data_IF_493361537060
#
_entry.id   IF_493361537060
#
_cell.length_a   1.000
_cell.length_b   1.000
_cell.length_c   1.000
_cell.angle_alpha   90.00
_cell.angle_beta   90.00
_cell.angle_gamma   90.00
#
_symmetry.space_group_name_H-M   'P 1'
#
loop_
_entity.id
_entity.type
_entity.pdbx_description
1 polymer ?
#
# COMPACT_ATOMS: atom_id res chain seq x y z
N UNK A 1 13.32 6.10 17.51
CA UNK A 1 12.73 4.98 17.68
C UNK A 1 11.27 4.82 17.42
N UNK A 2 10.77 3.20 17.25
CA UNK A 2 9.52 3.61 16.95
C UNK A 2 9.29 2.16 18.05
N UNK A 3 7.78 2.28 18.74
CA UNK A 3 7.57 1.61 19.42
C UNK A 3 6.97 0.55 19.44
N UNK A 4 7.31 -0.55 19.79
CA UNK A 4 6.27 -1.88 19.92
C UNK A 4 5.06 -1.52 20.39
N UNK A 5 4.64 -0.96 21.30
CA UNK A 5 3.26 -0.72 21.52
C UNK A 5 2.16 -0.04 21.16
N UNK A 6 2.74 0.89 19.20
CA UNK A 6 2.08 1.12 18.78
C UNK A 6 1.28 0.47 17.86
N UNK A 7 -0.42 0.68 17.98
CA UNK A 7 -1.15 0.14 17.39
C UNK A 7 -1.27 0.61 15.79
N UNK A 8 -1.42 2.42 15.93
CA UNK A 8 -2.05 3.45 14.62
C UNK A 8 -1.08 4.03 14.51
N UNK A 9 -0.63 4.49 13.44
CA UNK A 9 -0.16 5.17 12.98
C UNK A 9 -0.67 6.22 11.40
N UNK A 10 -0.87 6.97 11.67
CA UNK A 10 -1.53 8.51 10.68
C UNK A 10 -0.78 9.03 10.36
N UNK A 11 -0.13 9.14 8.92
CA UNK A 11 0.96 9.83 8.68
C UNK A 11 0.59 10.83 7.36
N UNK A 12 0.55 11.98 7.45
CA UNK A 12 0.44 13.47 5.92
C UNK A 12 1.22 13.97 5.76
N UNK A 13 1.31 13.92 4.38
CA UNK A 13 2.55 14.37 3.52
C UNK A 13 3.98 14.08 3.91
N UNK A 14 4.54 12.95 4.37
CA UNK A 14 5.42 12.88 4.50
C UNK A 14 6.34 12.00 3.46
N UNK A 15 7.82 12.34 3.90
CA UNK A 15 8.34 11.64 2.59
C UNK A 15 9.77 10.56 3.37
N UNK A 16 9.56 9.56 2.81
CA UNK A 16 10.33 7.93 3.99
C UNK A 16 10.84 7.40 2.65
N UNK A 17 11.63 7.20 2.93
CA UNK A 17 12.53 5.97 2.27
C UNK A 17 12.26 4.06 2.73
N UNK A 18 13.35 3.24 2.26
CA UNK A 18 13.30 1.91 2.14
C UNK A 18 13.53 1.58 4.17
N UNK A 19 14.54 2.49 4.05
CA UNK A 19 15.11 2.15 5.36
C UNK A 19 14.26 2.50 6.95
N UNK A 20 13.21 3.62 6.50
CA UNK A 20 12.26 3.81 7.61
C UNK A 20 10.93 2.79 7.53
N UNK A 21 10.80 2.40 6.46
CA UNK A 21 9.61 1.58 5.84
C UNK A 21 10.59 0.10 6.89
N UNK A 22 11.55 -0.76 6.79
CA UNK A 22 12.28 -1.47 7.07
C UNK A 22 12.03 -1.11 9.21
N UNK A 23 12.47 -0.23 9.02
CA UNK A 23 11.85 0.14 10.74
C UNK A 23 10.92 0.29 11.31
N UNK A 24 10.13 0.54 10.33
CA UNK A 24 8.80 0.80 11.07
C UNK A 24 7.99 -0.83 11.13
N UNK A 25 8.48 -1.46 10.04
CA UNK A 25 8.32 -3.40 9.64
C UNK A 25 8.83 -3.77 11.06
N UNK A 26 9.67 -3.64 11.26
CA UNK A 26 10.55 -4.47 12.53
C UNK A 26 10.10 -3.86 13.97
N UNK A 27 9.87 -2.66 13.70
CA UNK A 27 9.65 -2.59 15.16
C UNK A 27 8.09 -1.76 15.74
N UNK A 28 7.42 -1.24 14.39
CA UNK A 28 5.81 -1.21 15.24
C UNK A 28 5.15 -2.99 14.97
N UNK A 29 5.47 -3.94 15.47
CA UNK A 29 5.09 -5.15 15.13
C UNK A 29 3.54 -5.46 15.64
N UNK A 30 3.27 -4.57 16.45
CA UNK A 30 1.39 -4.38 17.00
C UNK A 30 0.97 -3.55 16.46
N UNK A 31 1.48 -3.01 15.01
CA UNK A 31 0.76 -2.26 14.31
C UNK A 31 -0.48 -2.64 13.96
N UNK A 32 -2.09 -2.10 14.34
CA UNK A 32 -3.04 -2.57 13.40
C UNK A 32 -3.68 -2.12 12.59
N UNK A 33 -3.84 -0.65 12.46
CA UNK A 33 -3.92 0.26 11.70
C UNK A 33 -2.65 1.34 11.36
N UNK A 34 -2.17 1.27 9.55
CA UNK A 34 -1.71 2.48 9.02
C UNK A 34 -2.15 3.47 7.70
N UNK A 35 -2.02 4.23 7.96
CA UNK A 35 -2.45 5.36 7.09
C UNK A 35 -1.33 6.29 6.50
N UNK A 36 -1.40 5.94 5.45
CA UNK A 36 -0.17 7.60 5.15
C UNK A 36 -0.98 8.25 3.78
N UNK A 37 -1.09 9.49 3.93
CA UNK A 37 -1.65 9.85 3.03
C UNK A 37 -0.63 11.33 2.36
N UNK A 38 -0.64 11.02 1.04
CA UNK A 38 0.47 11.95 0.38
C UNK A 38 1.91 11.63 0.14
N UNK A 39 2.25 10.07 0.63
CA UNK A 39 3.45 9.15 0.19
C UNK A 39 4.40 10.00 -0.54
N UNK A 40 5.44 10.38 -0.13
CA UNK A 40 7.04 10.79 -0.95
C UNK A 40 7.90 9.99 -0.42
N UNK A 41 9.01 9.75 -1.65
CA UNK A 41 10.44 9.35 -1.50
C UNK A 41 10.06 7.50 -1.49
N UNK A 42 9.41 6.81 -2.02
CA UNK A 42 9.47 5.63 -2.64
C UNK A 42 9.14 5.36 -4.07
N UNK A 43 9.93 4.20 -4.63
CA UNK A 43 9.16 3.41 -5.96
C UNK A 43 8.37 2.19 -5.21
N UNK A 44 9.00 1.76 -4.20
CA UNK A 44 8.24 0.42 -3.41
C UNK A 44 8.13 0.71 -2.73
N UNK A 45 6.67 0.66 -2.13
CA UNK A 45 6.07 0.29 -0.60
C UNK A 45 6.04 -0.77 -0.22
N UNK A 46 6.56 -1.50 0.44
CA UNK A 46 6.35 -2.98 1.19
C UNK A 46 6.18 -2.79 2.57
N UNK A 47 5.27 -3.96 3.55
CA UNK A 47 4.61 -3.95 4.23
C UNK A 47 4.63 -5.40 5.37
N UNK A 48 4.94 -5.47 6.19
CA UNK A 48 5.43 -7.08 6.41
C UNK A 48 5.30 -6.99 8.03
N UNK A 49 4.07 -6.56 8.55
CA UNK A 49 3.07 -6.06 9.43
C UNK A 49 2.14 -7.21 10.10
N UNK A 50 2.55 -7.90 10.99
CA UNK A 50 1.90 -9.31 11.02
C UNK A 50 0.40 -8.91 12.09
N UNK A 51 0.18 -8.15 12.36
CA UNK A 51 -0.98 -7.55 13.12
C UNK A 51 -1.87 -6.72 12.12
N UNK A 52 -1.47 -5.92 11.41
CA UNK A 52 -1.69 -5.00 10.53
C UNK A 52 -3.60 -5.28 10.15
N UNK A 53 -4.97 -4.87 10.79
CA UNK A 53 -5.57 -4.70 9.74
C UNK A 53 -6.26 -4.16 8.93
N UNK A 54 -5.85 -3.00 8.98
CA UNK A 54 -6.29 -1.88 8.01
C UNK A 54 -5.05 -1.20 7.44
N UNK A 55 -4.97 -0.94 5.57
CA UNK A 55 -3.83 0.00 5.52
C UNK A 55 -4.79 1.34 4.45
N UNK A 56 -3.94 2.17 4.82
CA UNK A 56 -4.20 3.40 3.50
C UNK A 56 -3.23 3.73 2.47
N UNK A 57 -2.78 3.82 1.67
CA UNK A 57 -1.90 4.49 1.23
C UNK A 57 -2.25 5.02 -0.11
N UNK A 58 -2.24 6.63 -0.12
CA UNK A 58 -1.89 7.86 -0.62
C UNK A 58 -0.90 8.04 -1.26
N UNK A 59 -0.64 8.13 -2.46
CA UNK A 59 0.87 8.45 -2.65
C UNK A 59 0.80 9.32 -4.59
N UNK A 60 0.00 10.45 -4.23
CA UNK A 60 0.13 11.42 -5.53
C UNK A 60 1.11 12.31 -5.78
N UNK A 61 0.97 12.64 -6.95
CA UNK A 61 2.81 12.92 -7.19
C UNK A 61 3.47 12.05 -7.06
N UNK A 62 3.83 10.95 -6.82
CA UNK A 62 4.99 10.08 -6.06
C UNK A 62 5.51 9.86 -7.36
N UNK A 63 6.58 9.17 -7.36
CA UNK A 63 7.08 7.88 -7.67
C UNK A 63 7.08 6.35 -7.61
N UNK A 64 6.20 5.93 -6.89
CA UNK A 64 5.60 5.37 -6.34
C UNK A 64 5.11 4.57 -7.63
N UNK A 65 5.64 3.09 -7.30
CA UNK A 65 5.25 1.94 -8.63
C UNK A 65 4.48 0.73 -8.33
N UNK A 66 5.31 0.16 -6.95
CA UNK A 66 4.73 -1.10 -6.29
C UNK A 66 4.55 -0.49 -5.06
N UNK A 67 3.08 -1.52 -4.74
CA UNK A 67 2.41 -1.66 -3.01
C UNK A 67 2.31 -3.00 -3.01
N UNK A 68 3.30 -3.47 -2.13
CA UNK A 68 3.88 -5.35 -1.64
C UNK A 68 3.39 -5.24 -0.25
N UNK A 69 1.98 -6.01 -0.42
CA UNK A 69 1.47 -6.43 0.85
C UNK A 69 1.86 -7.54 1.33
N UNK A 70 2.50 -7.48 2.47
CA UNK A 70 2.98 -9.07 3.16
C UNK A 70 2.51 -9.29 4.37
N UNK A 71 1.56 -8.75 4.88
CA UNK A 71 0.34 -8.41 6.03
C UNK A 71 -0.63 -9.62 6.00
N UNK A 72 -0.53 -10.41 6.59
CA UNK A 72 -1.94 -11.72 6.19
C UNK A 72 -2.52 -11.50 7.05
N UNK A 73 -2.91 -10.55 7.93
CA UNK A 73 -4.32 -10.54 8.76
C UNK A 73 -4.79 -8.57 8.39
N UNK A 74 -4.45 -8.24 7.02
CA UNK A 74 -4.88 -7.35 6.35
C UNK A 74 -6.39 -7.72 5.78
N UNK A 75 -7.51 -6.70 6.27
CA UNK A 75 -8.84 -6.87 6.43
C UNK A 75 -9.41 -5.74 5.30
N UNK A 76 -8.86 -4.37 5.35
CA UNK A 76 -9.04 -3.09 4.72
C UNK A 76 -8.02 -2.80 4.32
N UNK A 77 -7.89 -2.77 2.88
CA UNK A 77 -7.20 -1.95 1.88
C UNK A 77 -7.29 -1.12 1.09
N UNK A 78 -6.92 0.16 1.25
CA UNK A 78 -7.42 1.28 0.53
C UNK A 78 -5.95 1.49 -0.49
N UNK A 79 -5.71 1.48 -1.69
CA UNK A 79 -4.58 2.45 -2.41
C UNK A 79 -5.03 3.22 -3.24
N UNK A 80 -4.91 4.24 -2.65
CA UNK A 80 -4.86 5.78 -3.98
C UNK A 80 -3.56 6.25 -4.50
N UNK A 81 -3.19 5.69 -5.85
CA UNK A 81 -2.18 6.26 -6.97
C UNK A 81 -2.69 7.16 -7.89
N UNK A 82 -2.06 8.47 -7.54
CA UNK A 82 -2.52 9.01 -8.83
C UNK A 82 -1.07 9.83 -9.75
N UNK A 83 -0.56 9.18 -10.81
CA UNK A 83 0.31 10.15 -11.42
C UNK A 83 -0.72 10.72 -12.18
N UNK A 84 -1.53 11.82 -11.86
CA UNK A 84 -1.91 12.69 -12.39
C UNK A 84 -0.50 13.22 -13.13
N UNK A 85 -0.27 13.39 -14.49
CA UNK A 85 0.11 13.99 -15.06
C UNK A 85 0.17 15.50 -15.16
N UNK A 86 0.67 16.01 -14.08
CA UNK A 86 0.33 16.99 -14.15
C UNK A 86 1.68 17.92 -15.26
N UNK A 87 1.39 18.97 -16.53
CA UNK A 87 2.01 18.68 -17.39
C UNK A 87 3.57 19.42 -17.59
N UNK A 88 4.30 19.01 -16.21
CA UNK A 88 5.83 18.80 -16.12
C UNK A 88 6.27 17.64 -16.04
N UNK A 89 5.55 16.27 -16.18
CA UNK A 89 5.93 15.58 -16.33
C UNK A 89 5.48 14.53 -18.06
N UNK A 90 5.92 15.58 -18.66
CA UNK A 90 5.26 14.84 -19.69
C UNK A 90 5.59 13.49 -20.68
N UNK A 91 6.74 12.97 -20.19
CA UNK A 91 7.90 12.10 -20.98
C UNK A 91 8.27 11.05 -20.15
N UNK A 92 6.83 10.22 -19.31
CA UNK A 92 7.20 8.76 -18.48
C UNK A 92 5.77 8.46 -18.78
N UNK A 93 5.37 8.04 -20.34
CA UNK A 93 3.63 7.32 -20.52
C UNK A 93 3.34 5.97 -19.63
N UNK A 94 2.44 6.06 -18.70
CA UNK A 94 1.65 5.02 -18.05
C UNK A 94 2.70 3.75 -16.73
N UNK A 95 3.25 4.54 -15.99
CA UNK A 95 2.87 4.45 -14.72
C UNK A 95 2.43 3.97 -13.78
N UNK A 96 1.55 2.89 -14.34
CA UNK A 96 0.38 1.98 -13.47
C UNK A 96 0.65 1.79 -12.26
N UNK A 97 0.51 1.71 -10.72
CA UNK A 97 0.81 1.10 -9.98
C UNK A 97 0.68 -0.43 -9.78
N UNK A 98 1.51 -1.20 -9.51
CA UNK A 98 1.18 -2.67 -9.49
C UNK A 98 1.20 -3.38 -8.33
N UNK A 99 0.01 -3.81 -7.71
CA UNK A 99 -0.14 -4.02 -6.14
C UNK A 99 0.13 -5.59 -6.14
N UNK A 100 0.74 -6.19 -5.45
CA UNK A 100 1.02 -7.18 -5.10
C UNK A 100 0.11 -7.61 -3.56
N UNK A 101 -0.60 -8.73 -3.30
CA UNK A 101 -1.60 -9.01 -2.59
C UNK A 101 -1.42 -10.55 -2.43
N UNK A 102 -1.06 -11.18 -2.58
CA UNK A 102 -0.88 -12.67 -2.89
C UNK A 102 -0.97 -13.12 -1.30
N UNK A 103 -0.31 -12.45 -0.09
CA UNK A 103 -0.38 -12.95 1.27
C UNK A 103 -1.93 -12.49 2.32
N UNK A 104 -2.78 -11.90 1.75
CA UNK A 104 -3.91 -11.21 1.79
C UNK A 104 -5.28 -11.84 2.32
N UNK A 105 -5.40 -13.05 2.39
CA UNK A 105 -6.23 -13.70 2.83
C UNK A 105 -7.19 -13.65 3.39
N UNK A 106 -7.10 -12.94 4.57
CA UNK A 106 -8.59 -12.38 5.27
C UNK A 106 -8.62 -10.93 5.13
N UNK A 107 -8.17 -10.32 3.64
CA UNK A 107 -9.14 -9.41 2.86
C UNK A 107 -10.54 -9.21 2.56
N UNK A 108 -11.03 -8.05 2.82
CA UNK A 108 -12.82 -8.58 3.08
C UNK A 108 -13.19 -6.99 2.29
N UNK A 109 -11.75 -6.07 2.26
CA UNK A 109 -12.71 -4.63 1.31
C UNK A 109 -11.21 -4.39 0.90
N UNK A 110 -11.32 -3.97 -0.47
CA UNK A 110 -10.58 -3.45 -1.38
C UNK A 110 -10.91 -2.13 -1.84
N UNK A 111 -10.09 -1.31 -1.41
CA UNK A 111 -10.31 -0.04 -2.58
C UNK A 111 -8.97 0.74 -3.54
N UNK A 112 -9.11 0.68 -5.11
CA UNK A 112 -8.52 0.98 -6.00
C UNK A 112 -8.81 2.84 -6.10
N UNK A 113 -7.95 3.48 -6.37
CA UNK A 113 -7.87 4.46 -7.28
C UNK A 113 -6.36 5.05 -8.46
N UNK A 114 -6.87 4.89 -9.24
CA UNK A 114 -5.50 5.50 -10.56
C UNK A 114 -4.47 4.39 -10.16
N UNK A 115 -4.43 3.17 -10.15
CA UNK A 115 -3.97 1.64 -9.98
C UNK A 115 -3.72 1.46 -11.57
N UNK A 116 -3.09 0.78 -11.89
CA UNK A 116 -3.12 -0.45 -13.00
C UNK A 116 -3.78 -1.02 -12.69
N UNK A 117 -4.48 -1.50 -13.50
CA UNK A 117 -5.26 -2.95 -13.72
C UNK A 117 -4.61 -4.05 -15.20
N UNK A 118 -4.14 -5.10 -14.57
CA UNK A 118 -3.68 -5.96 -15.47
C UNK A 118 -4.50 -7.13 -15.60
N UNK A 119 -5.00 -7.99 -16.58
CA UNK A 119 -5.94 -9.06 -16.71
C UNK A 119 -4.90 -10.46 -15.76
N UNK A 120 -3.69 -10.25 -15.79
CA UNK A 120 -2.88 -10.81 -14.73
C UNK A 120 -3.52 -10.35 -13.52
N UNK A 121 -3.16 -9.10 -13.07
CA UNK A 121 -3.76 -8.96 -12.01
C UNK A 121 -4.99 -9.45 -11.05
N UNK A 122 -6.23 -9.48 -11.86
CA UNK A 122 -7.76 -9.69 -11.78
C UNK A 122 -7.29 -11.18 -11.99
N UNK A 123 -7.04 -11.86 -12.43
CA UNK A 123 -6.53 -13.32 -12.19
C UNK A 123 -5.75 -13.98 -10.97
N UNK A 124 -4.86 -12.88 -10.33
CA UNK A 124 -4.31 -13.29 -9.02
C UNK A 124 -5.32 -12.83 -8.06
N UNK A 125 -6.10 -11.55 -8.23
CA UNK A 125 -7.05 -11.22 -7.42
C UNK A 125 -8.15 -11.97 -6.93
N UNK A 126 -8.61 -12.69 -7.53
CA UNK A 126 -9.64 -13.47 -7.50
C UNK A 126 -9.37 -15.40 -6.97
N UNK A 127 -8.27 -15.29 -6.91
CA UNK A 127 -7.60 -16.79 -6.84
C UNK A 127 -7.02 -16.44 -5.17
N UNK A 128 -6.51 -15.62 -5.00
CA UNK A 128 -6.02 -15.30 -3.57
C UNK A 128 -7.03 -14.51 -2.86
N UNK A 129 -8.20 -13.51 -3.29
CA UNK A 129 -8.83 -13.02 -2.32
C UNK A 129 -10.10 -13.50 -2.25
N UNK A 130 -10.32 -14.39 -1.52
CA UNK A 130 -11.75 -15.44 -1.21
C UNK A 130 -12.66 -14.53 -0.71
N UNK A 131 -12.04 -13.73 0.05
CA UNK A 131 -13.23 -13.56 1.31
C UNK A 131 -13.39 -11.77 0.92
N UNK A 132 -13.19 -11.76 -0.39
CA UNK A 132 -13.80 -9.89 -0.66
C UNK A 132 -15.42 -9.93 -0.61
N UNK A 133 -15.71 -9.34 0.00
CA UNK A 133 -16.92 -8.19 0.71
C UNK A 133 -17.09 -6.98 -0.44
N UNK A 134 -16.25 -6.15 -0.71
CA UNK A 134 -16.29 -5.30 -1.03
C UNK A 134 -15.03 -4.89 -2.30
N UNK A 135 -14.76 -4.56 -3.48
CA UNK A 135 -14.02 -4.21 -4.57
C UNK A 135 -14.41 -2.80 -5.04
#
# INVERSE_FOLDING_TARGET
>A
MFSSSLRELHLQCVYFDEEFMQALCTSCINLEVFMVRGLKGLTRFQTSLPKLKKLQVTAYYSKLRFVDIRSPNIEDLDVYGSNLSSNYFKNESDLNVVIITNCCKSLKSLQLNGVAMTQKWFDEIFTCLQNIEKL
#
